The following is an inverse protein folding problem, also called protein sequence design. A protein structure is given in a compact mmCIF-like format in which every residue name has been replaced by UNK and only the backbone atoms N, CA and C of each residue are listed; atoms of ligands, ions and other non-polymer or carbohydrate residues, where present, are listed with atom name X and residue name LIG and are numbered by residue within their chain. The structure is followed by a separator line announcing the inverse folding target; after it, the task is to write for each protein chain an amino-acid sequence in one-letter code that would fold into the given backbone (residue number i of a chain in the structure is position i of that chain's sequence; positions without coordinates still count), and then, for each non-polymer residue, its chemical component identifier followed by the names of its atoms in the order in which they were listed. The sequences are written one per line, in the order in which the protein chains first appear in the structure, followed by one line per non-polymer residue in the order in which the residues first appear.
data_IF_935952234490
#
_entry.id   IF_935952234490
#
_cell.length_a   1.000
_cell.length_b   1.000
_cell.length_c   1.000
_cell.angle_alpha   90.00
_cell.angle_beta   90.00
_cell.angle_gamma   90.00
#
_symmetry.space_group_name_H-M   'P 1'
#
loop_
_entity.id
_entity.type
_entity.pdbx_description
1 polymer ?
#
# COMPACT_ATOMS: atom_id res chain seq x y z
N UNK A 1 -51.23 -40.06 42.43
CA UNK A 1 -50.78 -38.81 43.20
C UNK A 1 -49.31 -38.44 42.40
N UNK A 2 -49.20 -37.46 41.23
CA UNK A 2 -48.36 -37.28 40.31
C UNK A 2 -47.95 -36.08 41.09
N UNK A 3 -46.77 -35.73 41.47
CA UNK A 3 -45.51 -34.37 41.26
C UNK A 3 -45.13 -34.52 40.05
N UNK A 4 -45.61 -33.43 39.55
CA UNK A 4 -45.40 -32.62 38.19
C UNK A 4 -44.26 -31.76 38.61
N UNK A 5 -43.51 -31.53 38.55
CA UNK A 5 -42.10 -30.60 39.01
C UNK A 5 -42.00 -29.80 37.89
N UNK A 6 -41.76 -28.08 38.04
CA UNK A 6 -41.84 -27.32 37.00
C UNK A 6 -40.34 -27.07 37.14
N UNK A 7 -39.99 -27.15 36.24
CA UNK A 7 -38.29 -26.22 36.08
C UNK A 7 -38.39 -24.93 35.72
N UNK A 8 -38.27 -24.35 36.44
CA UNK A 8 -38.25 -22.96 36.36
C UNK A 8 -36.48 -22.73 35.57
N UNK A 9 -36.63 -22.66 33.83
CA UNK A 9 -35.29 -21.79 33.07
C UNK A 9 -35.36 -20.50 33.96
N UNK A 10 -34.36 -19.76 33.83
CA UNK A 10 -33.93 -18.92 34.41
C UNK A 10 -32.97 -18.02 32.95
N UNK A 11 -34.13 -17.33 32.33
CA UNK A 11 -33.54 -16.65 31.34
C UNK A 11 -32.29 -15.34 31.81
N UNK A 12 -31.42 -16.35 30.80
CA UNK A 12 -29.98 -15.21 31.02
C UNK A 12 -30.34 -13.81 30.89
N UNK A 13 -30.60 -12.86 31.82
CA UNK A 13 -30.29 -11.39 30.74
C UNK A 13 -28.85 -11.14 29.76
N UNK A 14 -29.45 -11.25 28.86
CA UNK A 14 -27.65 -10.44 28.04
C UNK A 14 -28.07 -9.26 28.11
N UNK A 15 -26.67 -8.99 28.41
CA UNK A 15 -26.44 -7.63 28.81
C UNK A 15 -26.75 -6.56 26.96
N UNK A 16 -27.55 -6.28 26.89
CA UNK A 16 -27.60 -5.55 25.16
C UNK A 16 -26.24 -4.30 25.51
N UNK A 17 -25.55 -4.76 24.77
CA UNK A 17 -24.23 -4.19 23.94
C UNK A 17 -24.89 -2.68 23.42
N UNK A 18 -25.15 -1.58 24.15
CA UNK A 18 -25.28 -0.42 23.89
C UNK A 18 -24.25 0.34 22.67
N UNK A 19 -24.78 -0.14 21.33
CA UNK A 19 -23.34 0.79 20.24
C UNK A 19 -24.44 2.06 20.37
N UNK A 20 -23.14 2.65 20.39
CA UNK A 20 -23.55 4.32 20.55
C UNK A 20 -22.56 4.75 18.94
N UNK A 21 -24.16 5.22 18.68
CA UNK A 21 -23.63 5.71 16.74
C UNK A 21 -23.59 4.29 16.01
N UNK A 22 -24.06 4.91 14.82
CA UNK A 22 -23.87 4.15 13.90
C UNK A 22 -22.75 4.64 13.04
N UNK A 23 -21.48 3.74 13.13
CA UNK A 23 -20.23 3.76 11.58
C UNK A 23 -20.82 4.23 10.19
N UNK A 24 -20.15 5.40 9.78
CA UNK A 24 -20.10 4.99 8.40
C UNK A 24 -19.32 3.78 7.95
N UNK A 25 -19.75 3.12 6.85
CA UNK A 25 -18.56 1.92 6.50
C UNK A 25 -18.04 1.92 5.18
N UNK A 26 -16.83 2.00 4.51
CA UNK A 26 -16.63 2.56 2.83
C UNK A 26 -15.97 0.40 3.12
N UNK A 27 -16.57 0.28 1.90
CA UNK A 27 -16.06 -0.91 1.54
C UNK A 27 -14.94 -1.00 1.02
N UNK A 28 -13.37 -1.55 1.01
CA UNK A 28 -12.45 -1.47 0.56
C UNK A 28 -12.86 -2.86 -0.57
N UNK A 29 -12.48 -2.53 -2.05
CA UNK A 29 -12.02 -3.14 -3.25
C UNK A 29 -11.30 -2.67 -4.49
N UNK A 30 -11.95 -2.99 -5.59
CA UNK A 30 -11.49 -1.93 -6.83
C UNK A 30 -12.38 -1.02 -7.52
N UNK A 31 -12.11 0.10 -7.31
CA UNK A 31 -13.40 0.99 -7.76
C UNK A 31 -12.00 2.41 -8.35
N UNK A 32 -12.84 2.57 -9.60
CA UNK A 32 -13.24 3.61 -10.85
C UNK A 32 -10.65 3.27 -10.87
N UNK A 33 -10.68 2.10 -11.32
CA UNK A 33 -9.26 1.74 -11.48
C UNK A 33 -9.33 1.33 -13.48
N UNK A 34 -8.13 1.89 -13.55
CA UNK A 34 -7.95 2.03 -15.36
C UNK A 34 -6.87 0.52 -15.52
N UNK A 35 -7.34 -0.56 -15.84
CA UNK A 35 -6.56 -1.48 -16.37
C UNK A 35 -5.75 -1.82 -17.54
N UNK A 36 -4.89 -2.00 -17.77
CA UNK A 36 -4.51 -2.09 -19.19
C UNK A 36 -4.88 -4.01 -19.11
N UNK A 37 -4.16 -4.86 -20.59
CA UNK A 37 -4.63 -5.82 -20.62
C UNK A 37 -3.78 -7.08 -19.45
N UNK A 38 -4.53 -7.79 -19.85
CA UNK A 38 -3.61 -9.09 -18.68
C UNK A 38 -3.44 -8.72 -17.42
N UNK A 39 -3.67 -8.25 -16.82
CA UNK A 39 -3.67 -7.73 -15.48
C UNK A 39 -3.91 -8.48 -14.56
N UNK A 40 -3.45 -9.53 -13.06
CA UNK A 40 -3.43 -10.15 -12.67
C UNK A 40 -3.91 -9.33 -11.14
N UNK A 41 -4.98 -9.86 -10.08
CA UNK A 41 -5.29 -9.24 -9.14
C UNK A 41 -5.71 -10.69 -8.16
N UNK A 42 -4.80 -10.31 -6.82
CA UNK A 42 -4.86 -11.55 -5.83
C UNK A 42 -5.53 -10.60 -4.76
N UNK A 43 -7.50 -10.63 -4.35
CA UNK A 43 -7.88 -10.44 -3.55
C UNK A 43 -7.69 -11.12 -2.03
N UNK A 44 -8.20 -10.25 -0.90
CA UNK A 44 -8.46 -9.23 -0.76
C UNK A 44 -7.78 -7.66 -0.99
N UNK A 45 -7.60 -6.91 -1.79
CA UNK A 45 -7.46 -5.64 -2.17
C UNK A 45 -8.15 -4.05 -2.27
N UNK A 46 -7.29 -3.01 -1.69
CA UNK A 46 -7.76 -1.33 -1.57
C UNK A 46 -7.32 -0.55 -2.90
N UNK A 47 -7.75 -0.78 -4.16
CA UNK A 47 -7.56 -0.51 -5.30
C UNK A 47 -8.45 0.99 -5.38
N UNK A 48 -7.86 2.38 -5.83
CA UNK A 48 -9.22 2.96 -6.10
C UNK A 48 -9.03 4.72 -6.95
N UNK A 49 -9.33 4.83 -7.82
CA UNK A 49 -8.92 5.72 -8.81
C UNK A 49 -7.67 6.02 -9.00
N UNK A 50 -6.81 5.18 -9.66
CA UNK A 50 -5.41 4.71 -10.20
C UNK A 50 -5.65 4.00 -11.31
N UNK A 51 -4.23 3.65 -12.12
CA UNK A 51 -4.19 3.21 -13.54
C UNK A 51 -3.03 1.59 -13.09
N UNK A 52 -3.26 0.73 -14.07
CA UNK A 52 -2.27 -0.39 -13.77
C UNK A 52 -2.19 -0.64 -14.94
N UNK A 53 -0.56 -0.60 -15.51
CA UNK A 53 -0.63 -1.19 -16.86
C UNK A 53 -0.72 -2.77 -16.98
N UNK A 54 -0.27 -2.93 -18.38
CA UNK A 54 0.22 -4.71 -18.87
C UNK A 54 0.52 -5.52 -18.35
N UNK A 55 0.31 -6.43 -18.44
CA UNK A 55 0.58 -7.66 -17.73
C UNK A 55 1.32 -7.89 -16.39
N UNK A 56 0.53 -6.51 -15.39
CA UNK A 56 1.14 -6.53 -14.15
C UNK A 56 0.60 -7.21 -12.96
N UNK A 57 0.84 -7.76 -12.16
CA UNK A 57 0.39 -8.45 -11.20
C UNK A 57 0.05 -7.59 -9.49
N UNK A 58 -0.81 -7.82 -9.06
CA UNK A 58 -1.40 -6.70 -7.44
C UNK A 58 -1.26 -7.90 -6.96
N UNK A 59 -0.62 -8.39 -5.98
CA UNK A 59 -0.79 -9.12 -4.63
C UNK A 59 -1.99 -9.17 -3.31
N UNK A 60 -2.57 -9.98 -2.51
CA UNK A 60 -3.58 -9.79 -1.87
C UNK A 60 -3.09 -8.94 -0.70
N UNK A 61 -3.79 -7.92 -0.40
CA UNK A 61 -3.71 -7.07 0.92
C UNK A 61 -3.08 -5.83 0.44
N UNK A 62 -2.79 -5.24 -1.29
CA UNK A 62 -2.25 -4.36 -1.35
C UNK A 62 -3.43 -3.76 -1.41
N UNK A 63 -2.81 -1.82 -1.29
CA UNK A 63 -3.68 -0.75 -1.31
C UNK A 63 -3.15 -0.01 -2.30
N UNK A 64 -3.89 0.53 -3.10
CA UNK A 64 -3.02 1.57 -4.46
C UNK A 64 -4.18 2.81 -4.26
N UNK A 65 -3.63 4.22 -4.03
CA UNK A 65 -4.31 4.71 -3.93
C UNK A 65 -4.72 5.88 -5.29
N UNK A 66 -5.73 6.73 -4.99
CA UNK A 66 -6.16 7.88 -5.95
C UNK A 66 -4.99 8.23 -6.85
N UNK A 67 -4.88 8.55 -8.11
CA UNK A 67 -4.04 9.10 -8.81
C UNK A 67 -2.78 8.42 -8.71
N UNK A 68 -2.61 7.70 -8.26
CA UNK A 68 -1.15 6.40 -8.06
C UNK A 68 -0.87 5.65 -9.74
N UNK A 69 -0.28 5.46 -10.56
CA UNK A 69 -0.21 4.90 -11.40
C UNK A 69 1.25 3.78 -11.69
N UNK A 70 0.79 2.72 -12.15
CA UNK A 70 1.75 1.76 -11.92
C UNK A 70 2.15 1.26 -13.33
N UNK A 71 3.11 1.26 -13.60
CA UNK A 71 3.68 0.70 -15.23
C UNK A 71 2.94 -0.79 -15.39
N UNK A 72 3.87 -1.31 -16.77
CA UNK A 72 3.45 -2.51 -17.51
C UNK A 72 4.58 -3.79 -16.71
N UNK A 73 4.05 -4.85 -16.92
CA UNK A 73 4.97 -6.11 -15.99
C UNK A 73 5.25 -5.87 -15.05
N UNK A 74 5.03 -4.59 -14.14
CA UNK A 74 4.87 -4.49 -12.70
C UNK A 74 4.28 -5.95 -11.56
N UNK A 75 5.09 -6.10 -10.58
CA UNK A 75 4.69 -6.98 -9.75
C UNK A 75 4.79 -6.33 -8.11
N UNK A 76 3.77 -5.60 -7.69
CA UNK A 76 3.21 -5.52 -6.67
C UNK A 76 2.59 -6.50 -5.38
N UNK A 77 3.63 -6.90 -4.35
CA UNK A 77 3.65 -7.92 -3.34
C UNK A 77 2.64 -7.90 -2.11
N UNK A 78 2.46 -8.91 -1.72
CA UNK A 78 1.20 -8.60 -0.48
C UNK A 78 1.63 -7.25 0.52
N UNK A 79 0.64 -6.44 0.71
CA UNK A 79 0.63 -5.71 2.10
C UNK A 79 1.52 -4.64 1.67
N UNK A 80 1.77 -4.21 0.61
CA UNK A 80 2.31 -3.21 -0.34
C UNK A 80 1.59 -1.78 -0.02
N UNK A 81 1.99 -0.82 0.23
CA UNK A 81 0.93 0.15 0.18
C UNK A 81 1.65 1.38 -0.81
N UNK A 82 0.47 2.03 -1.51
CA UNK A 82 1.40 2.86 -2.86
C UNK A 82 -0.15 3.78 -2.21
N UNK A 83 0.97 5.37 -2.01
CA UNK A 83 -0.03 6.28 -1.83
C UNK A 83 -0.36 7.51 -3.27
N UNK A 84 -0.78 8.07 -2.75
CA UNK A 84 -1.54 9.12 -4.40
C UNK A 84 0.11 9.73 -4.24
N UNK A 85 -0.03 10.42 -5.70
CA UNK A 85 0.59 10.83 -6.26
C UNK A 85 2.51 10.12 -6.52
N UNK A 86 2.39 8.59 -6.52
CA UNK A 86 3.16 7.74 -7.00
C UNK A 86 3.10 7.36 -8.31
N UNK A 87 3.96 7.39 -8.88
CA UNK A 87 4.33 6.69 -10.24
C UNK A 87 5.32 6.15 -10.24
N UNK A 88 5.13 4.41 -10.74
CA UNK A 88 5.75 3.38 -10.98
C UNK A 88 6.20 3.54 -12.17
N UNK A 89 7.18 3.17 -12.83
CA UNK A 89 7.54 3.08 -14.30
C UNK A 89 8.01 1.51 -14.52
N UNK A 90 8.08 1.08 -15.89
CA UNK A 90 7.87 -0.71 -16.40
C UNK A 90 8.78 -1.27 -15.65
N UNK A 91 8.47 -2.54 -15.72
CA UNK A 91 9.46 -3.78 -15.46
C UNK A 91 9.57 -3.81 -13.69
N UNK A 92 8.96 -3.05 -12.92
CA UNK A 92 8.93 -2.91 -11.52
C UNK A 92 8.80 -4.01 -10.52
N UNK A 93 9.56 -4.59 -9.47
CA UNK A 93 9.47 -5.51 -8.32
C UNK A 93 9.24 -4.35 -6.83
N UNK A 94 7.86 -4.63 -6.66
CA UNK A 94 7.91 -3.95 -5.47
C UNK A 94 7.38 -4.95 -4.31
N UNK A 95 8.07 -4.92 -3.70
CA UNK A 95 8.27 -6.63 -2.34
C UNK A 95 7.27 -5.66 -1.70
N UNK A 96 6.81 -7.43 -0.79
CA UNK A 96 6.27 -7.41 0.46
C UNK A 96 6.08 -6.25 1.67
N UNK A 97 5.09 -5.64 2.04
CA UNK A 97 5.11 -4.68 3.08
C UNK A 97 5.99 -3.26 2.41
N UNK A 98 6.45 -3.12 1.33
CA UNK A 98 7.15 -1.98 1.04
C UNK A 98 6.21 -1.05 0.84
N UNK A 99 6.24 0.22 1.90
CA UNK A 99 5.45 1.24 1.85
C UNK A 99 5.58 3.09 1.23
N UNK A 100 5.28 3.43 0.15
CA UNK A 100 5.63 5.03 -0.02
C UNK A 100 4.20 6.58 1.01
N UNK A 101 4.72 6.70 0.79
CA UNK A 101 4.59 7.96 1.52
C UNK A 101 4.60 9.11 0.60
N UNK A 102 3.48 10.56 0.74
CA UNK A 102 3.54 11.55 0.79
C UNK A 102 3.54 12.58 1.09
N UNK A 103 3.53 12.37 2.69
CA UNK A 103 3.52 13.48 3.27
C UNK A 103 4.54 13.23 4.47
N UNK A 104 5.57 14.28 4.85
CA UNK A 104 6.50 14.67 5.49
C UNK A 104 6.38 15.28 6.58
N UNK A 105 5.44 15.32 7.18
CA UNK A 105 4.35 16.49 8.52
C UNK A 105 5.56 17.65 8.54
N UNK A 106 5.47 18.29 7.38
CA UNK A 106 6.74 19.34 7.29
C UNK A 106 5.54 20.80 8.36
N UNK A 107 4.82 20.46 8.67
CA UNK A 107 4.23 21.47 10.12
C UNK A 107 4.35 20.71 11.25
N UNK A 108 4.31 19.95 11.61
CA UNK A 108 4.59 19.26 12.58
C UNK A 108 3.50 18.26 12.94
N UNK A 109 2.87 18.02 11.70
CA UNK A 109 1.55 16.85 12.16
C UNK A 109 1.16 16.62 10.96
N UNK A 110 0.02 15.79 10.29
CA UNK A 110 -0.01 15.44 9.11
C UNK A 110 -0.66 16.79 8.53
N UNK A 111 -0.36 16.99 6.89
CA UNK A 111 -0.85 17.89 6.73
C UNK A 111 -2.40 18.02 6.00
N UNK A 112 -2.57 19.32 6.52
CA UNK A 112 -3.96 19.75 6.52
C UNK A 112 -4.43 20.25 4.64
N UNK A 113 -3.39 19.95 4.14
CA UNK A 113 -3.63 20.47 2.64
C UNK A 113 -3.05 20.03 2.14
N UNK A 114 -3.02 18.97 0.52
CA UNK A 114 -3.03 18.37 -0.47
C UNK A 114 -1.48 19.20 -1.19
N UNK A 115 -1.65 20.14 -0.85
CA UNK A 115 -0.77 21.24 -2.22
C UNK A 115 1.15 20.62 -0.90
N UNK A 116 0.97 20.34 0.06
CA UNK A 116 1.91 20.23 0.81
C UNK A 116 2.78 18.74 0.71
N UNK A 117 1.70 17.75 0.16
CA UNK A 117 2.23 16.43 0.04
C UNK A 117 2.85 16.09 -1.54
N UNK A 118 3.84 15.51 -1.81
CA UNK A 118 5.26 15.57 -2.58
C UNK A 118 5.25 14.08 -3.45
N UNK A 119 5.21 14.05 -4.54
CA UNK A 119 5.57 13.17 -5.73
C UNK A 119 6.59 11.94 -5.12
N UNK A 120 6.31 10.74 -5.10
CA UNK A 120 7.57 9.68 -6.02
C UNK A 120 7.31 9.18 -6.76
N UNK A 121 8.29 9.15 -7.74
CA UNK A 121 8.95 8.73 -8.99
C UNK A 121 9.26 7.64 -9.14
N UNK A 122 9.56 6.19 -9.71
CA UNK A 122 9.85 5.39 -9.90
C UNK A 122 10.82 5.03 -11.47
N UNK A 123 11.64 5.03 -11.78
CA UNK A 123 12.19 5.05 -13.21
C UNK A 123 11.87 3.41 -13.27
N UNK A 124 12.25 2.77 -14.73
CA UNK A 124 11.59 1.16 -15.52
C UNK A 124 12.86 0.49 -14.36
N UNK A 125 12.12 -0.85 -14.48
CA UNK A 125 13.31 -1.96 -13.98
C UNK A 125 13.48 -1.06 -12.43
N UNK A 126 13.04 -1.32 -11.26
CA UNK A 126 13.60 -0.55 -10.06
C UNK A 126 12.84 -2.04 -9.66
N UNK A 127 13.73 -2.66 -8.54
CA UNK A 127 13.15 -3.52 -7.41
C UNK A 127 13.39 -2.73 -5.78
N UNK A 128 12.22 -3.05 -5.05
CA UNK A 128 12.06 -2.15 -3.82
C UNK A 128 11.94 -3.97 -2.78
N UNK A 129 13.18 -3.73 -1.89
CA UNK A 129 12.97 -5.04 -1.19
C UNK A 129 11.89 -4.97 -0.07
N UNK A 130 11.63 -5.93 0.63
CA UNK A 130 10.73 -6.11 1.66
C UNK A 130 11.23 -5.13 2.68
N UNK A 131 9.44 -4.43 2.90
CA UNK A 131 9.53 -3.80 4.08
C UNK A 131 10.41 -2.40 3.71
N UNK A 132 10.44 -1.92 2.70
CA UNK A 132 11.52 -0.54 2.65
C UNK A 132 10.36 0.34 2.36
N UNK A 133 10.68 1.46 3.08
CA UNK A 133 9.98 2.64 3.22
C UNK A 133 10.37 3.95 1.92
N UNK A 134 9.77 4.42 1.21
CA UNK A 134 10.06 5.24 -0.15
C UNK A 134 9.56 6.33 0.93
N UNK A 135 10.41 7.39 0.47
CA UNK A 135 10.39 8.75 0.84
C UNK A 135 9.94 9.54 -0.66
N UNK A 136 9.07 11.04 -0.47
CA UNK A 136 8.75 11.53 -2.00
C UNK A 136 10.48 11.40 -2.39
N UNK A 137 10.57 10.96 -3.56
CA UNK A 137 12.04 11.13 -4.12
C UNK A 137 11.28 10.74 -5.32
N UNK A 138 12.59 10.94 -6.62
CA UNK A 138 13.14 10.25 -7.75
C UNK A 138 14.04 9.02 -7.71
N UNK A 139 13.39 7.92 -8.65
CA UNK A 139 14.45 6.96 -8.19
C UNK A 139 14.59 6.84 -10.20
N UNK A 140 16.08 6.79 -10.16
CA UNK A 140 16.36 6.38 -11.83
C UNK A 140 16.40 5.08 -12.25
N UNK A 141 16.13 4.62 -13.27
CA UNK A 141 16.18 2.56 -13.87
C UNK A 141 17.03 2.16 -13.11
N UNK A 142 16.85 1.23 -13.12
CA UNK A 142 17.57 -0.03 -12.77
C UNK A 142 18.67 0.10 -11.52
N UNK A 143 17.56 0.37 -10.37
CA UNK A 143 18.07 0.37 -8.95
C UNK A 143 17.50 -0.66 -8.14
N UNK A 144 17.59 -1.13 -7.66
CA UNK A 144 17.56 -2.31 -6.55
C UNK A 144 17.62 -1.45 -4.89
N UNK A 145 16.57 -1.60 -3.82
CA UNK A 145 16.49 -0.99 -2.77
C UNK A 145 16.53 -2.52 -1.72
N UNK A 146 17.56 -2.60 -1.40
CA UNK A 146 17.39 -3.38 -0.04
C UNK A 146 16.44 -3.82 0.50
N UNK A 147 16.07 -5.13 0.98
CA UNK A 147 15.17 -4.94 1.97
C UNK A 147 15.32 -4.07 3.74
N UNK A 148 13.83 -3.29 4.15
CA UNK A 148 14.20 -2.76 5.01
C UNK A 148 14.95 -1.18 5.27
N UNK A 149 15.22 -0.55 3.79
CA UNK A 149 15.65 0.43 3.23
C UNK A 149 14.70 1.47 3.59
N UNK A 150 15.27 2.93 4.00
CA UNK A 150 14.25 3.86 3.97
C UNK A 150 15.03 5.23 3.14
N UNK A 151 14.54 5.06 1.60
CA UNK A 151 14.83 6.22 0.86
C UNK A 151 14.38 7.36 1.22
N UNK A 152 15.62 8.12 1.30
CA UNK A 152 15.11 9.74 1.92
C UNK A 152 15.65 10.65 1.16
N UNK A 153 16.59 10.28 -0.03
CA UNK A 153 17.32 11.37 -0.95
C UNK A 153 16.82 10.98 -2.37
N UNK A 154 17.02 11.39 -3.68
CA UNK A 154 16.83 10.90 -5.04
C UNK A 154 17.85 9.94 -5.01
N UNK A 155 17.86 8.99 -6.00
CA UNK A 155 19.03 8.41 -6.21
C UNK A 155 18.69 8.55 -8.05
N UNK A 156 19.85 9.27 -8.33
CA UNK A 156 20.47 9.40 -9.66
C UNK A 156 21.54 8.17 -10.80
N UNK A 157 21.76 7.20 -9.94
CA UNK A 157 22.47 5.79 -10.37
C UNK A 157 22.15 5.18 -9.77
N UNK A 158 22.23 3.93 -11.29
CA UNK A 158 22.08 2.94 -10.90
C UNK A 158 22.52 2.34 -9.99
N UNK A 159 21.90 1.15 -9.40
CA UNK A 159 23.18 0.45 -7.92
C UNK A 159 21.84 -0.25 -6.80
N UNK A 160 22.74 -0.67 -6.42
CA UNK A 160 22.17 -1.56 -5.30
C UNK A 160 22.13 -0.45 -3.74
N UNK A 161 21.50 -0.58 -3.35
CA UNK A 161 20.78 0.76 -1.99
C UNK A 161 20.24 0.26 -0.87
N UNK A 162 21.07 0.11 0.41
CA UNK A 162 19.98 -0.24 1.50
C UNK A 162 20.68 0.44 2.62
N UNK A 163 20.14 0.10 3.91
CA UNK A 163 19.81 0.60 5.10
C UNK A 163 19.12 2.08 5.17
N UNK A 164 19.12 2.62 6.93
CA UNK A 164 18.18 3.89 6.97
C UNK A 164 19.30 5.00 7.58
N UNK A 165 19.05 6.17 6.58
CA UNK A 165 19.12 5.85 5.53
C UNK A 165 19.76 5.29 4.27
N UNK A 166 19.25 5.06 3.60
CA UNK A 166 20.11 4.15 2.58
C UNK A 166 20.65 5.05 1.79
N UNK A 167 21.75 3.73 1.20
CA UNK A 167 22.97 4.40 0.90
C UNK A 167 23.62 2.87 -0.34
N UNK A 168 24.03 3.72 -1.27
CA UNK A 168 24.67 3.07 -2.15
C UNK A 168 25.95 2.06 -1.51
N UNK A 169 25.57 0.77 -1.83
CA UNK A 169 26.40 -0.70 -1.71
C UNK A 169 26.95 -0.74 -2.65
N UNK A 170 26.75 -1.01 -3.71
CA UNK A 170 27.47 -1.32 -5.45
C UNK A 170 26.66 -0.94 -6.01
N UNK A 171 27.67 -1.23 -7.38
CA UNK A 171 27.07 -0.56 -8.64
C UNK A 171 26.35 -1.79 -9.43
N UNK A 172 25.24 -1.36 -10.30
CA UNK A 172 24.85 -2.60 -11.04
C UNK A 172 26.06 -3.15 -12.53
#
# INVERSE_FOLDING_TARGET
MSHTSKQHVRESSGARQRIFGRPEIWRAGVVEVEFGTDVIIVEPVNLYGCSIGDHSFIGPFVEIQKGARIGSRCRIQSHSFVCELVIVGDDCFISHGAMFINDLFVTGGPATDRSLWRPTRLGNRVSVGTNATILPVTICDNVVIGAGAVVTRDIKTPGVYAGNPARLLRKL
#
